data_IF_862986198286
#
_entry.id   IF_862986198286
#
_cell.length_a   1.000
_cell.length_b   1.000
_cell.length_c   1.000
_cell.angle_alpha   90.00
_cell.angle_beta   90.00
_cell.angle_gamma   90.00
#
_symmetry.space_group_name_H-M   'P 1'
#
loop_
_entity.id
_entity.type
_entity.pdbx_description
1 polymer ?
#
# COMPACT_ATOMS: atom_id res chain seq x y z
N UNK A 1 -42.38 15.55 -7.11
CA UNK A 1 -41.54 15.47 -6.47
C UNK A 1 -40.88 17.04 -5.65
N UNK A 2 -41.05 16.92 -4.56
CA UNK A 2 -40.88 18.03 -3.39
C UNK A 2 -39.12 18.78 -4.36
N UNK A 3 -39.82 20.38 -4.59
CA UNK A 3 -38.48 20.83 -4.85
C UNK A 3 -37.61 21.15 -4.13
N UNK A 4 -36.35 21.21 -4.54
CA UNK A 4 -35.33 21.41 -3.83
C UNK A 4 -35.49 22.73 -3.43
N UNK A 5 -35.87 23.46 -1.97
CA UNK A 5 -35.41 24.66 -1.46
C UNK A 5 -33.97 25.12 -1.60
N UNK A 6 -33.75 26.51 -1.69
CA UNK A 6 -32.45 26.76 -2.01
C UNK A 6 -31.44 26.55 -0.41
N UNK A 7 -30.51 26.16 -0.91
CA UNK A 7 -29.21 25.47 0.16
C UNK A 7 -28.80 26.85 0.64
N UNK A 8 -29.17 25.96 2.14
CA UNK A 8 -28.91 27.37 3.57
C UNK A 8 -27.40 27.65 3.84
N UNK A 9 -27.08 26.85 3.26
CA UNK A 9 -25.30 27.22 3.91
C UNK A 9 -24.11 26.68 2.64
N UNK A 10 -24.17 25.90 2.24
CA UNK A 10 -22.69 25.60 0.91
C UNK A 10 -23.53 24.59 0.06
N UNK A 11 -23.48 25.05 -1.38
CA UNK A 11 -23.63 24.48 -2.07
C UNK A 11 -22.49 23.63 -2.72
N UNK A 12 -22.54 22.33 -2.57
CA UNK A 12 -21.47 21.25 -3.32
C UNK A 12 -21.21 21.53 -4.67
N UNK A 13 -19.77 21.53 -4.82
CA UNK A 13 -19.26 21.57 -6.53
C UNK A 13 -19.27 20.28 -6.49
N UNK A 14 -18.99 19.94 -8.20
CA UNK A 14 -19.20 18.23 -8.66
C UNK A 14 -18.31 17.52 -7.87
N UNK A 15 -17.17 17.90 -7.21
CA UNK A 15 -15.63 17.35 -6.82
C UNK A 15 -16.57 17.07 -5.47
N UNK A 16 -17.22 17.82 -4.55
CA UNK A 16 -17.47 17.48 -3.31
C UNK A 16 -18.37 16.66 -3.32
N UNK A 17 -19.27 16.92 -4.49
CA UNK A 17 -20.92 16.13 -4.41
C UNK A 17 -20.16 14.72 -4.95
N UNK A 18 -19.45 14.52 -5.92
CA UNK A 18 -18.77 13.36 -6.17
C UNK A 18 -18.20 12.24 -4.51
N UNK A 19 -17.37 13.50 -4.01
CA UNK A 19 -16.81 12.96 -2.68
C UNK A 19 -17.68 12.08 -1.72
N UNK A 20 -19.00 13.11 -0.93
CA UNK A 20 -19.42 12.78 -0.12
C UNK A 20 -21.60 12.25 -0.43
N UNK A 21 -21.36 12.62 -2.25
CA UNK A 21 -22.53 11.92 -2.26
C UNK A 21 -23.94 13.22 -2.11
N UNK A 22 -23.30 14.29 -1.80
CA UNK A 22 -24.80 14.92 -1.02
C UNK A 22 -24.52 16.77 -2.66
N UNK A 23 -25.71 17.06 -2.81
CA UNK A 23 -26.09 18.49 -3.51
C UNK A 23 -25.85 19.50 -2.36
N UNK A 24 -25.74 19.67 -1.22
CA UNK A 24 -25.95 20.94 -0.23
C UNK A 24 -25.42 20.03 1.43
N UNK A 25 -24.32 20.29 1.52
CA UNK A 25 -24.18 20.28 3.05
C UNK A 25 -24.06 21.60 3.86
N UNK A 26 -24.01 21.02 5.47
CA UNK A 26 -23.75 22.33 6.70
C UNK A 26 -21.86 22.25 6.33
N UNK A 27 -21.71 23.35 6.67
CA UNK A 27 -20.14 22.78 6.82
C UNK A 27 -19.83 22.63 7.91
N UNK A 28 -20.29 21.97 8.69
CA UNK A 28 -19.76 21.02 9.34
C UNK A 28 -19.86 19.54 9.53
N UNK A 29 -20.89 19.19 8.78
CA UNK A 29 -21.14 18.01 8.21
C UNK A 29 -20.15 17.64 7.33
N UNK A 30 -19.52 18.80 6.74
CA UNK A 30 -18.17 18.32 5.34
C UNK A 30 -17.15 18.62 5.97
N UNK A 31 -17.00 19.16 7.34
CA UNK A 31 -15.87 19.27 8.21
C UNK A 31 -15.68 17.48 8.64
N UNK A 32 -17.01 16.83 9.22
CA UNK A 32 -17.11 15.82 9.82
C UNK A 32 -16.51 14.52 8.33
N UNK A 33 -17.07 14.68 7.42
CA UNK A 33 -16.87 13.62 6.25
C UNK A 33 -15.08 14.12 6.26
N UNK A 34 -14.40 14.89 5.94
CA UNK A 34 -13.16 15.34 5.66
C UNK A 34 -12.51 14.82 6.66
N UNK A 35 -12.54 14.55 8.14
CA UNK A 35 -11.92 14.05 9.30
C UNK A 35 -12.03 13.08 9.20
N UNK A 36 -13.29 12.12 8.75
CA UNK A 36 -13.25 10.83 8.56
C UNK A 36 -12.50 10.46 7.41
N UNK A 37 -12.21 10.96 6.43
CA UNK A 37 -11.29 10.78 4.96
C UNK A 37 -9.84 10.74 5.40
N UNK A 38 -9.78 11.61 6.28
CA UNK A 38 -8.16 12.02 6.51
C UNK A 38 -7.88 10.88 7.77
N UNK A 39 -8.83 10.57 8.15
CA UNK A 39 -8.82 9.05 9.24
C UNK A 39 -8.13 7.43 9.02
N UNK A 40 -8.90 7.56 7.64
CA UNK A 40 -8.62 6.22 6.45
C UNK A 40 -7.31 6.94 6.33
N UNK A 41 -7.36 7.54 5.29
CA UNK A 41 -5.69 8.28 4.92
C UNK A 41 -4.74 7.91 5.82
N UNK A 42 -4.84 8.25 7.23
CA UNK A 42 -3.44 7.62 7.99
C UNK A 42 -3.78 6.14 8.24
N UNK A 43 -4.67 5.44 8.51
CA UNK A 43 -4.73 4.06 8.49
C UNK A 43 -4.38 3.46 7.30
N UNK A 44 -4.63 3.84 6.44
CA UNK A 44 -4.29 3.26 4.93
C UNK A 44 -2.33 3.65 4.64
N UNK A 45 -2.01 4.46 5.24
CA UNK A 45 -0.42 4.87 5.65
C UNK A 45 0.01 3.93 6.27
N UNK A 46 -0.60 3.53 7.43
CA UNK A 46 0.33 2.72 8.55
C UNK A 46 0.32 1.31 7.71
N UNK A 47 -0.93 0.90 7.08
CA UNK A 47 -1.07 -0.11 6.56
C UNK A 47 0.14 -0.51 5.40
N UNK A 48 -0.16 0.30 4.59
CA UNK A 48 1.12 0.14 3.34
C UNK A 48 2.88 0.28 4.26
N UNK A 49 2.63 0.74 5.22
CA UNK A 49 4.56 0.96 5.88
C UNK A 49 4.83 -0.33 5.94
N UNK A 50 3.52 -1.11 6.93
CA UNK A 50 3.61 -2.56 7.33
C UNK A 50 3.94 -3.28 6.03
N UNK A 51 3.26 -3.67 5.23
CA UNK A 51 3.56 -4.15 4.09
C UNK A 51 4.75 -4.31 3.17
N UNK A 52 5.30 -2.79 3.26
CA UNK A 52 6.61 -2.13 2.77
C UNK A 52 7.53 -3.14 3.53
N UNK A 53 7.60 -2.91 5.18
CA UNK A 53 8.27 -3.37 5.86
C UNK A 53 8.10 -5.36 5.86
N UNK A 54 7.33 -5.77 5.77
CA UNK A 54 7.17 -7.45 5.31
C UNK A 54 7.91 -7.75 4.25
N UNK A 55 7.45 -6.92 3.04
CA UNK A 55 8.17 -6.94 1.62
C UNK A 55 9.72 -6.80 1.85
N UNK A 56 9.84 -6.40 2.40
CA UNK A 56 12.05 -5.97 2.58
C UNK A 56 12.44 -7.39 3.23
N UNK A 57 11.11 -7.40 4.22
CA UNK A 57 11.76 -9.07 5.03
C UNK A 57 11.43 -9.84 4.39
N UNK A 58 10.54 -10.20 3.45
CA UNK A 58 10.92 -11.48 2.46
C UNK A 58 12.30 -11.23 1.38
N UNK A 59 11.95 -10.18 1.07
CA UNK A 59 13.43 -9.73 -0.15
C UNK A 59 14.67 -10.12 0.39
N UNK A 60 14.72 -9.58 1.59
CA UNK A 60 15.97 -10.01 2.69
C UNK A 60 16.29 -11.80 2.62
N UNK A 61 14.89 -12.68 3.08
CA UNK A 61 15.30 -13.80 3.13
C UNK A 61 15.73 -14.33 2.03
N UNK A 62 14.81 -14.53 0.24
CA UNK A 62 15.20 -14.67 -0.12
C UNK A 62 16.58 -14.31 -0.75
N UNK A 63 17.39 -13.29 -0.69
CA UNK A 63 18.58 -13.04 -1.19
C UNK A 63 19.73 -13.74 0.21
N UNK A 64 19.61 -14.06 1.31
CA UNK A 64 19.95 -15.51 1.43
C UNK A 64 19.92 -16.27 1.22
N UNK A 65 19.04 -16.70 1.09
CA UNK A 65 18.71 -18.13 0.26
C UNK A 65 19.88 -18.21 -1.32
N UNK A 66 19.49 -17.47 -1.77
CA UNK A 66 20.28 -17.22 -3.14
C UNK A 66 21.70 -17.52 -3.27
N UNK A 67 22.42 -16.55 -2.09
CA UNK A 67 23.62 -16.57 -1.50
C UNK A 67 24.17 -18.04 -1.15
N UNK A 68 23.62 -18.60 -0.42
CA UNK A 68 23.61 -19.93 0.29
C UNK A 68 23.75 -20.70 -1.03
N UNK A 69 22.50 -21.23 -1.71
CA UNK A 69 22.43 -21.56 -2.85
C UNK A 69 23.99 -21.30 -3.92
N UNK A 70 24.24 -20.35 -4.00
CA UNK A 70 25.26 -20.21 -4.94
C UNK A 70 26.77 -20.80 -4.93
N UNK A 71 26.95 -20.63 -2.96
CA UNK A 71 28.30 -20.90 -2.69
C UNK A 71 28.25 -23.04 -2.63
N UNK A 72 26.47 -23.50 -2.62
CA UNK A 72 26.94 -24.88 -2.73
C UNK A 72 27.38 -25.02 -4.15
N UNK A 73 26.48 -24.78 -5.09
CA UNK A 73 26.76 -24.98 -6.69
C UNK A 73 28.43 -24.56 -6.39
N UNK A 74 28.67 -23.55 -6.00
CA UNK A 74 30.48 -23.31 -6.24
C UNK A 74 31.36 -24.76 -5.52
N UNK A 75 30.90 -24.86 -4.21
CA UNK A 75 31.11 -25.65 -3.71
C UNK A 75 30.96 -27.24 -4.65
N UNK A 76 29.74 -27.64 -5.39
CA UNK A 76 29.66 -28.90 -6.05
C UNK A 76 30.30 -29.30 -7.42
N UNK A 77 31.19 -27.97 -7.61
CA UNK A 77 31.88 -27.52 -9.18
C UNK A 77 33.19 -27.98 -8.60
N UNK A 78 33.66 -27.68 -7.64
CA UNK A 78 35.44 -27.69 -7.41
C UNK A 78 35.59 -29.03 -7.25
N UNK A 79 34.36 -29.41 -6.30
CA UNK A 79 34.51 -31.15 -6.24
C UNK A 79 34.12 -31.97 -7.44
N UNK A 80 33.30 -31.78 -8.44
CA UNK A 80 33.72 -32.40 -10.00
C UNK A 80 35.03 -32.03 -10.80
N UNK A 81 35.68 -31.05 -10.15
CA UNK A 81 36.85 -30.43 -10.70
C UNK A 81 37.82 -31.24 -10.38
N UNK A 82 38.00 -31.23 -9.03
CA UNK A 82 38.70 -31.66 -8.48
C UNK A 82 39.09 -33.53 -8.68
N UNK A 83 37.81 -34.16 -9.11
CA UNK A 83 37.43 -35.37 -8.93
C UNK A 83 37.73 -35.67 -10.12
N UNK A 84 38.02 -34.37 -11.65
CA UNK A 84 38.42 -34.63 -12.87
C UNK A 84 39.87 -34.82 -13.03
N UNK A 85 40.64 -34.62 -11.78
CA UNK A 85 42.10 -34.09 -12.42
C UNK A 85 42.53 -35.40 -11.18
N UNK A 86 42.07 -36.07 -10.59
CA UNK A 86 42.63 -37.37 -10.23
C UNK A 86 42.35 -38.57 -10.98
N UNK A 87 41.99 -38.21 -11.74
CA UNK A 87 41.47 -40.11 -12.92
C UNK A 87 42.18 -39.41 -13.96
#
# INVERSE_FOLDING_TARGET
MPEKGPCTDLTCDNEIKELYECHCCLRLVCFYHLSKHIEIVKENKQRLNNLRNELNTVVYTLKLIIEEKLLIIEREQNLVEQTKKNF
#
